data_IF_617315583876
#
_entry.id   IF_617315583876
#
_cell.length_a   1.000
_cell.length_b   1.000
_cell.length_c   1.000
_cell.angle_alpha   90.00
_cell.angle_beta   90.00
_cell.angle_gamma   90.00
#
_symmetry.space_group_name_H-M   'P 1'
#
loop_
_entity.id
_entity.type
_entity.pdbx_description
1 polymer ?
#
# COMPACT_ATOMS: atom_id res chain seq x y z
N UNK A 1 -6.97 -49.61 -5.30
CA UNK A 1 -6.52 -48.67 -5.65
C UNK A 1 -6.26 -47.50 -4.78
N UNK A 2 -5.18 -46.87 -4.25
CA UNK A 2 -4.79 -46.01 -3.49
C UNK A 2 -5.00 -44.56 -4.13
N UNK A 3 -5.68 -44.22 -2.77
CA UNK A 3 -5.36 -42.19 -3.20
C UNK A 3 -4.42 -42.20 -2.17
N UNK A 4 -3.82 -41.33 -3.41
CA UNK A 4 -2.61 -40.39 -2.80
C UNK A 4 -2.62 -39.44 -1.42
N UNK A 5 -1.73 -38.94 -0.69
CA UNK A 5 -2.72 -37.93 -0.23
C UNK A 5 -1.85 -36.71 -0.91
N UNK A 6 -2.82 -35.77 -1.78
CA UNK A 6 -2.80 -35.00 -2.23
C UNK A 6 -1.87 -33.81 -1.36
N UNK A 7 -0.59 -33.60 -1.53
CA UNK A 7 -0.01 -32.56 -0.60
C UNK A 7 -0.86 -30.83 -0.82
N UNK A 8 -0.64 -30.42 0.26
CA UNK A 8 -1.17 -29.39 0.56
C UNK A 8 -0.22 -28.52 -0.46
N UNK A 9 -0.57 -27.57 -1.75
CA UNK A 9 0.26 -26.67 -2.36
C UNK A 9 -0.02 -25.37 -1.39
N UNK A 10 1.69 -25.30 -0.56
CA UNK A 10 1.93 -24.09 0.13
C UNK A 10 1.71 -22.97 -0.43
N UNK A 11 0.67 -22.10 -0.25
CA UNK A 11 0.69 -20.60 -0.86
C UNK A 11 2.20 -20.22 0.00
N UNK A 12 2.87 -19.73 -1.57
CA UNK A 12 4.13 -18.97 -1.00
C UNK A 12 3.50 -17.42 -0.19
N UNK A 13 3.46 -17.71 0.79
CA UNK A 13 3.32 -16.50 1.55
C UNK A 13 4.70 -15.70 1.47
N UNK A 14 4.38 -14.69 0.95
CA UNK A 14 5.93 -13.41 0.81
C UNK A 14 6.41 -13.75 1.93
N UNK A 15 8.25 -13.68 1.31
CA UNK A 15 8.92 -13.66 3.02
C UNK A 15 9.16 -12.84 4.08
N UNK A 16 8.01 -12.57 4.80
CA UNK A 16 7.98 -11.95 5.94
C UNK A 16 9.13 -12.62 7.17
N UNK A 17 10.22 -11.52 7.45
CA UNK A 17 11.00 -11.85 8.69
C UNK A 17 10.06 -11.75 10.17
N UNK A 18 10.09 -12.41 10.75
CA UNK A 18 9.43 -12.49 12.02
C UNK A 18 10.53 -12.39 12.94
N UNK A 19 9.83 -11.49 14.48
CA UNK A 19 10.61 -11.05 15.66
C UNK A 19 9.75 -12.27 16.68
N UNK A 20 10.27 -12.22 17.87
CA UNK A 20 10.06 -12.50 19.09
C UNK A 20 9.24 -11.03 19.57
N UNK A 21 9.55 -9.85 19.60
CA UNK A 21 9.07 -8.80 19.70
C UNK A 21 8.05 -8.02 18.80
N UNK A 22 7.13 -7.42 19.63
CA UNK A 22 5.91 -6.42 18.49
C UNK A 22 6.84 -5.26 18.26
N UNK A 23 6.47 -5.14 17.29
CA UNK A 23 6.54 -3.85 16.20
C UNK A 23 5.65 -3.17 15.74
N UNK A 24 5.59 -1.81 15.58
CA UNK A 24 4.65 -1.26 15.52
C UNK A 24 4.61 -0.30 14.23
N UNK A 25 3.86 -0.64 13.27
CA UNK A 25 4.14 0.48 11.55
C UNK A 25 3.16 1.56 11.77
N UNK A 26 3.35 2.33 11.60
CA UNK A 26 2.77 3.62 11.06
C UNK A 26 2.93 4.24 10.21
N UNK A 27 1.83 4.72 9.63
CA UNK A 27 1.34 5.51 8.03
C UNK A 27 0.58 7.22 8.66
N UNK A 28 0.47 8.03 7.74
CA UNK A 28 0.20 8.98 8.11
C UNK A 28 -0.88 9.55 7.12
N UNK A 29 -1.90 9.71 7.07
CA UNK A 29 -3.00 10.20 5.30
C UNK A 29 -2.89 11.85 5.82
N UNK A 30 -2.50 12.81 5.11
CA UNK A 30 -2.64 14.22 4.57
C UNK A 30 -3.95 14.31 4.28
N UNK A 31 -5.15 15.26 4.89
CA UNK A 31 -6.49 15.47 4.41
C UNK A 31 -6.03 16.91 3.23
N UNK A 32 -6.60 16.06 2.14
CA UNK A 32 -6.71 17.58 0.72
C UNK A 32 -7.39 18.74 1.53
N UNK A 33 -6.79 19.72 1.31
CA UNK A 33 -7.22 20.79 1.50
C UNK A 33 -7.25 21.36 3.32
N UNK A 34 -6.67 20.47 4.07
CA UNK A 34 -6.61 21.00 5.32
C UNK A 34 -5.12 20.66 6.26
N UNK A 35 -5.03 21.11 7.17
CA UNK A 35 -3.44 20.65 7.62
C UNK A 35 -4.05 19.68 8.54
N UNK A 36 -5.10 18.56 8.51
CA UNK A 36 -5.08 17.70 9.47
C UNK A 36 -4.28 16.81 8.96
N UNK A 37 -4.07 15.38 9.79
CA UNK A 37 -3.10 14.55 9.66
C UNK A 37 -4.18 12.97 10.08
N UNK A 38 -4.23 12.07 9.61
CA UNK A 38 -5.07 11.17 10.03
C UNK A 38 -4.00 9.95 10.13
N UNK A 39 -3.50 9.82 11.64
CA UNK A 39 -2.51 8.35 11.89
C UNK A 39 -3.25 6.85 11.22
N UNK A 40 -2.77 6.08 11.22
CA UNK A 40 -2.93 4.79 11.43
C UNK A 40 -2.19 4.17 11.94
N UNK A 41 -2.31 2.71 12.44
CA UNK A 41 -0.73 1.86 13.28
C UNK A 41 -1.19 0.71 13.06
N UNK A 42 -0.19 -0.13 12.98
CA UNK A 42 -0.21 -1.68 13.20
C UNK A 42 0.41 -2.42 14.02
N UNK A 43 0.25 -3.06 14.58
CA UNK A 43 0.92 -3.63 15.59
C UNK A 43 0.75 -5.71 15.31
N UNK A 44 2.31 -6.24 14.82
CA UNK A 44 2.66 -7.02 14.39
C UNK A 44 3.97 -7.71 15.09
N UNK A 45 4.78 -8.30 14.44
CA UNK A 45 5.57 -9.73 14.88
C UNK A 45 6.53 -9.30 13.89
N UNK A 46 6.66 -8.40 12.92
CA UNK A 46 7.43 -8.35 11.83
C UNK A 46 8.11 -7.59 11.39
N UNK A 47 9.32 -7.29 11.14
CA UNK A 47 10.60 -6.92 11.03
C UNK A 47 10.43 -5.92 9.90
N UNK A 48 10.16 -6.22 8.80
CA UNK A 48 9.38 -6.22 7.46
C UNK A 48 7.98 -6.29 6.75
N UNK A 49 7.65 -5.57 5.68
CA UNK A 49 6.32 -5.86 4.89
C UNK A 49 6.17 -5.13 4.03
N UNK A 50 5.63 -5.74 2.73
CA UNK A 50 5.52 -5.33 1.59
C UNK A 50 4.52 -3.80 2.29
N UNK A 51 4.22 -2.63 1.26
CA UNK A 51 3.39 -1.65 1.54
C UNK A 51 2.30 -2.25 1.32
N UNK A 52 1.92 -2.69 0.55
CA UNK A 52 0.68 -3.16 -0.68
C UNK A 52 0.02 -4.03 0.65
N UNK A 53 0.75 -4.92 1.67
CA UNK A 53 0.37 -6.17 2.88
C UNK A 53 0.06 -4.83 3.59
N UNK A 54 0.82 -3.89 4.37
CA UNK A 54 0.61 -3.21 4.96
C UNK A 54 -0.95 -2.66 5.25
N UNK A 55 -0.76 -1.67 3.95
CA UNK A 55 -2.06 -1.10 3.11
C UNK A 55 -3.14 -2.11 3.59
N UNK A 56 -3.52 -3.15 3.04
CA UNK A 56 -4.66 -4.25 3.03
C UNK A 56 -4.20 -4.22 4.90
N UNK A 57 -3.78 -4.88 5.81
CA UNK A 57 -4.06 -5.01 6.92
C UNK A 57 -5.04 -3.61 7.67
N UNK A 58 -4.06 -2.50 7.06
CA UNK A 58 -4.82 -1.19 8.05
C UNK A 58 -6.00 -1.10 7.19
N UNK A 59 -6.81 -1.68 6.31
CA UNK A 59 -7.94 -1.39 5.76
C UNK A 59 -8.82 -2.64 6.73
N UNK A 60 -8.39 -3.70 6.21
CA UNK A 60 -9.23 -4.74 7.13
C UNK A 60 -9.22 -5.69 8.28
N UNK A 61 -8.37 -4.97 9.18
CA UNK A 61 -7.73 -5.60 10.85
C UNK A 61 -8.88 -4.70 11.50
N UNK A 62 -10.01 -5.48 12.02
CA UNK A 62 -11.19 -4.99 12.88
C UNK A 62 -10.29 -4.69 14.20
N UNK A 63 -9.10 -5.43 14.76
CA UNK A 63 -8.58 -5.61 15.76
C UNK A 63 -7.64 -4.55 16.29
N UNK A 64 -7.18 -4.03 15.41
CA UNK A 64 -6.01 -2.66 15.32
C UNK A 64 -6.26 -1.14 15.32
N UNK A 65 -6.67 -0.10 16.03
CA UNK A 65 -6.94 0.74 15.84
C UNK A 65 -7.99 1.23 15.11
N UNK A 66 -7.28 2.42 14.59
CA UNK A 66 -8.72 3.31 13.89
C UNK A 66 -8.63 2.64 12.70
N UNK A 67 -10.07 2.00 11.74
CA UNK A 67 -9.90 1.62 10.72
C UNK A 67 -9.54 2.64 9.62
N UNK A 68 -8.80 2.42 8.90
CA UNK A 68 -8.39 3.13 7.40
C UNK A 68 -9.59 2.45 6.27
N UNK A 69 -10.43 3.63 5.87
CA UNK A 69 -11.15 3.25 4.89
C UNK A 69 -10.13 3.90 3.78
N UNK A 70 -9.87 3.02 2.68
CA UNK A 70 -9.37 2.62 1.63
C UNK A 70 -9.78 1.62 0.42
N UNK A 71 -10.31 2.29 -0.68
CA UNK A 71 -10.30 0.83 -2.01
C UNK A 71 -9.12 1.56 -2.74
N UNK A 72 -9.04 0.23 -3.09
CA UNK A 72 -7.88 -0.46 -4.25
C UNK A 72 -8.19 -0.79 -5.43
N UNK A 73 -7.72 0.09 -6.63
CA UNK A 73 -8.41 -0.31 -8.34
C UNK A 73 -6.97 -0.77 -8.99
N UNK A 74 -6.80 -1.45 -10.10
CA UNK A 74 -6.10 -1.66 -10.90
C UNK A 74 -7.11 -1.45 -12.53
N UNK A 75 -6.22 -0.84 -13.31
CA UNK A 75 -6.76 -0.42 -14.81
C UNK A 75 -5.77 -1.53 -15.58
N UNK A 76 -6.26 -1.39 -16.72
CA UNK A 76 -5.41 -2.40 -17.70
C UNK A 76 -4.72 -0.88 -18.50
N UNK A 77 -2.79 -0.99 -18.82
CA UNK A 77 -2.50 0.16 -20.03
C UNK A 77 -2.09 -0.76 -20.59
N UNK A 78 -2.59 -0.56 -21.74
CA UNK A 78 -2.38 -0.92 -23.18
C UNK A 78 -1.29 -0.66 -23.83
N UNK A 79 -0.61 0.13 -23.52
CA UNK A 79 0.99 0.61 -24.03
C UNK A 79 2.01 -0.07 -23.66
N UNK A 80 2.03 -0.54 -22.20
CA UNK A 80 2.78 -1.53 -21.44
C UNK A 80 2.41 -2.84 -21.21
N UNK A 81 0.89 -2.89 -21.68
CA UNK A 81 0.62 -4.52 -21.72
C UNK A 81 -0.10 -4.92 -20.65
N UNK A 82 0.33 -4.52 -19.30
CA UNK A 82 -0.40 -5.05 -18.19
C UNK A 82 -1.35 -4.21 -16.96
N UNK A 83 -1.86 -4.69 -16.02
CA UNK A 83 -2.03 -3.58 -14.93
C UNK A 83 -1.42 -2.73 -14.09
N UNK A 84 -1.95 -1.33 -13.97
CA UNK A 84 -1.05 -0.56 -12.96
C UNK A 84 -2.33 0.11 -12.19
N UNK A 85 -1.71 -0.29 -10.96
CA UNK A 85 -2.45 -0.17 -9.35
C UNK A 85 -2.69 1.24 -8.46
N UNK A 86 -3.83 1.93 -8.57
CA UNK A 86 -4.30 2.67 -8.19
C UNK A 86 -4.95 2.76 -6.54
N UNK A 87 -4.69 3.62 -5.66
CA UNK A 87 -5.52 4.00 -4.51
C UNK A 87 -6.80 5.05 -5.16
N UNK A 88 -8.17 4.42 -5.64
CA UNK A 88 -9.21 5.29 -5.65
C UNK A 88 -9.74 6.27 -4.96
N UNK A 89 -9.43 5.69 -3.37
CA UNK A 89 -10.07 6.24 -2.03
C UNK A 89 -9.38 5.95 -1.09
N UNK A 90 -8.75 6.97 -0.75
CA UNK A 90 -8.22 6.85 1.03
C UNK A 90 -8.85 7.69 1.68
N UNK A 91 -8.93 7.65 2.87
CA UNK A 91 -9.98 8.53 4.11
C UNK A 91 -10.99 9.25 3.65
N UNK A 92 -11.60 8.76 2.81
CA UNK A 92 -12.80 9.19 2.20
C UNK A 92 -12.40 10.21 0.78
N UNK A 93 -11.55 10.16 0.38
CA UNK A 93 -11.30 11.71 -0.70
C UNK A 93 -10.45 10.47 -2.10
N UNK A 94 -11.41 10.67 -2.84
CA UNK A 94 -11.12 9.98 -4.21
C UNK A 94 -10.33 10.71 -4.73
N UNK A 95 -9.77 9.89 -5.99
CA UNK A 95 -8.51 10.44 -6.87
C UNK A 95 -9.58 11.29 -7.98
N UNK A 96 -9.19 12.24 -8.52
CA UNK A 96 -9.55 13.40 -9.32
C UNK A 96 -9.89 12.44 -10.53
N UNK A 97 -9.18 11.53 -11.00
CA UNK A 97 -10.00 10.88 -12.61
C UNK A 97 -9.77 9.35 -12.58
N UNK A 98 -10.25 8.43 -12.06
CA UNK A 98 -10.44 7.05 -12.10
C UNK A 98 -9.99 6.49 -13.92
N UNK A 99 -10.54 7.22 -14.47
CA UNK A 99 -10.55 6.83 -16.49
C UNK A 99 -9.37 7.07 -16.33
N UNK A 100 -8.63 8.06 -16.11
CA UNK A 100 -6.96 8.24 -16.27
C UNK A 100 -5.90 9.09 -15.09
N UNK A 101 -5.90 7.97 -13.84
CA UNK A 101 -5.21 8.44 -12.82
C UNK A 101 -3.91 9.65 -12.51
N UNK A 102 -3.22 9.56 -13.65
CA UNK A 102 -2.08 10.09 -13.38
C UNK A 102 -2.31 11.69 -14.49
N UNK A 103 -3.55 11.59 -14.76
CA UNK A 103 -3.98 13.11 -15.29
C UNK A 103 -4.35 14.24 -14.59
N UNK A 104 -4.91 13.70 -13.18
CA UNK A 104 -5.26 14.35 -11.93
C UNK A 104 -4.46 14.12 -11.04
N UNK A 105 -4.97 14.43 -9.43
CA UNK A 105 -4.60 14.57 -8.23
C UNK A 105 -4.60 12.88 -7.85
N UNK A 106 -3.81 12.23 -7.16
CA UNK A 106 -4.01 11.17 -6.46
C UNK A 106 -3.32 10.52 -5.36
N UNK A 107 -3.73 9.20 -5.09
CA UNK A 107 -2.83 9.33 -3.81
C UNK A 107 -1.12 8.90 -3.47
N UNK A 108 -0.70 9.58 -3.54
CA UNK A 108 1.00 9.42 -3.70
C UNK A 108 1.60 8.89 -2.02
N UNK A 109 1.97 7.92 -2.21
CA UNK A 109 3.23 7.78 -0.88
C UNK A 109 4.46 7.92 -1.05
N UNK A 110 4.94 8.70 0.56
CA UNK A 110 6.03 9.08 0.24
C UNK A 110 6.95 8.22 1.53
N UNK A 111 7.94 7.70 1.45
CA UNK A 111 8.60 6.78 1.97
C UNK A 111 10.20 7.64 2.42
N UNK A 112 10.28 7.56 3.97
CA UNK A 112 11.40 8.51 4.30
C UNK A 112 11.70 9.57 3.54
N UNK A 113 10.81 10.76 3.20
CA UNK A 113 10.73 11.93 2.31
C UNK A 113 10.85 11.77 0.87
N UNK A 114 10.66 10.70 0.20
CA UNK A 114 10.92 10.52 -1.02
C UNK A 114 9.54 10.09 -1.98
N UNK A 115 8.87 10.37 -2.63
CA UNK A 115 7.97 10.42 -3.59
C UNK A 115 7.92 9.01 -4.17
N UNK A 116 6.90 8.29 -4.16
CA UNK A 116 7.17 6.48 -4.82
C UNK A 116 5.77 6.61 -5.63
N UNK A 117 5.84 5.78 -6.77
CA UNK A 117 4.65 5.75 -7.49
C UNK A 117 4.12 4.24 -6.84
N UNK A 118 2.65 4.15 -6.33
CA UNK A 118 2.30 3.14 -5.70
C UNK A 118 1.94 2.09 -6.99
N UNK A 119 1.64 2.39 -7.84
CA UNK A 119 1.81 1.12 -9.16
C UNK A 119 3.52 0.38 -9.06
N UNK A 120 4.35 1.01 -8.90
CA UNK A 120 5.57 0.46 -8.76
C UNK A 120 5.72 0.06 -7.59
N UNK A 121 5.48 0.69 -6.09
CA UNK A 121 5.33 -0.04 -5.01
C UNK A 121 5.00 -1.58 -5.06
N UNK A 122 3.50 -1.56 -5.59
CA UNK A 122 2.96 -2.99 -5.61
C UNK A 122 3.73 -4.13 -6.69
N UNK A 123 4.36 -3.35 -7.29
CA UNK A 123 5.14 -4.77 -8.58
C UNK A 123 6.25 -4.42 -8.39
N UNK A 124 6.62 -4.06 -6.95
CA UNK A 124 8.26 -4.42 -6.52
C UNK A 124 7.95 -5.19 -5.37
N UNK A 125 6.67 -5.91 -4.35
CA UNK A 125 6.57 -5.68 -3.05
C UNK A 125 7.37 -5.01 -2.44
N UNK A 126 7.37 -3.32 -2.58
CA UNK A 126 8.59 -2.39 -1.79
C UNK A 126 8.20 -2.55 -0.06
N UNK A 127 9.44 -3.62 0.23
CA UNK A 127 9.44 -3.58 1.96
C UNK A 127 9.74 -2.67 2.39
N UNK A 128 8.45 -2.30 3.71
CA UNK A 128 9.16 -0.91 4.56
C UNK A 128 8.71 -1.79 5.83
N UNK A 129 9.53 -0.56 7.11
CA UNK A 129 10.15 -0.90 8.33
C UNK A 129 9.04 -0.22 9.09
N UNK A 130 8.99 -0.87 10.58
CA UNK A 130 8.68 0.33 12.05
C UNK A 130 9.22 1.81 11.88
N UNK A 131 10.67 1.63 11.11
CA UNK A 131 11.04 2.38 11.49
C UNK A 131 11.00 3.52 10.37
N UNK A 132 10.59 2.87 9.34
CA UNK A 132 10.12 4.16 7.77
C UNK A 132 9.48 4.83 7.84
N UNK A 133 9.35 6.12 7.73
CA UNK A 133 8.42 7.86 7.47
C UNK A 133 7.95 7.31 6.28
N UNK A 134 5.96 6.90 6.73
CA UNK A 134 5.45 6.52 5.62
C UNK A 134 3.89 7.70 5.72
N UNK A 135 4.33 8.44 4.59
CA UNK A 135 2.90 9.79 4.56
C UNK A 135 2.42 9.44 3.16
N UNK A 136 1.21 9.56 3.16
CA UNK A 136 -0.13 9.54 1.85
C UNK A 136 -0.95 11.13 1.56
N UNK A 137 0.21 11.80 0.33
CA UNK A 137 -0.40 12.93 -0.11
C UNK A 137 -1.01 12.78 -1.22
N UNK A 138 -2.01 13.38 -1.36
CA UNK A 138 -3.28 14.19 -2.07
C UNK A 138 -2.62 14.90 -3.26
N UNK A 139 -1.90 14.17 -4.71
CA UNK A 139 -1.30 15.39 -5.02
C UNK A 139 -1.21 14.83 -6.75
N UNK A 140 -0.50 15.46 -7.92
CA UNK A 140 0.09 14.85 -8.82
C UNK A 140 1.23 13.89 -8.91
N UNK A 141 1.66 12.55 -9.06
CA UNK A 141 2.61 11.85 -9.37
C UNK A 141 3.65 12.71 -10.15
N UNK A 142 5.03 13.49 -9.58
CA UNK A 142 6.02 13.88 -10.67
C UNK A 142 6.47 12.92 -11.41
N UNK A 143 7.03 13.39 -12.59
CA UNK A 143 7.38 12.11 -13.45
C UNK A 143 9.08 11.87 -13.11
N UNK A 144 9.37 12.21 -12.13
CA UNK A 144 10.73 11.65 -11.30
C UNK A 144 10.67 10.57 -10.28
N UNK A 145 9.00 10.18 -9.66
CA UNK A 145 8.56 9.31 -8.98
C UNK A 145 8.63 7.81 -9.61
N UNK A 146 9.20 7.52 -10.91
CA UNK A 146 9.22 6.49 -11.20
C UNK A 146 10.22 5.93 -11.50
N UNK A 147 11.19 4.84 -10.35
CA UNK A 147 12.56 4.79 -11.07
C UNK A 147 12.57 3.93 -12.15
N UNK A 148 13.14 4.63 -13.05
CA UNK A 148 13.87 4.30 -14.39
C UNK A 148 14.40 2.78 -14.28
#
# INVERSE_FOLDING_TARGET
>A
MGCGPSEPRGATNGNFTVTTEKTCFKIKVEKPNSNDVNEYTYEAFYLEMPLSALMNFLNFDQNQGAKMDANFISRFDAQIARFRYFIQRLSGTEIENEKNPYEGNMWVPYINGKQIDWDFACEKDMPVKPSDEIIWRYEKLTAGGSPN
#
